data_IF_108334595246
#
_entry.id   IF_108334595246
#
_cell.length_a   1.000
_cell.length_b   1.000
_cell.length_c   1.000
_cell.angle_alpha   90.00
_cell.angle_beta   90.00
_cell.angle_gamma   90.00
#
_symmetry.space_group_name_H-M   'P 1'
#
loop_
_entity.id
_entity.type
_entity.pdbx_description
1 polymer ?
#
# COMPACT_ATOMS: atom_id res chain seq x y z
N UNK A 1 -17.92 -62.15 -1.27
CA UNK A 1 -18.64 -60.96 -0.85
C UNK A 1 -17.87 -60.89 0.56
N UNK A 2 -17.40 -61.30 1.42
CA UNK A 2 -17.15 -61.03 2.86
C UNK A 2 -15.89 -60.08 2.90
N UNK A 3 -14.94 -60.07 1.59
CA UNK A 3 -13.55 -58.99 1.74
C UNK A 3 -14.00 -57.56 1.29
N UNK A 4 -15.31 -57.12 0.59
CA UNK A 4 -15.26 -56.09 0.52
C UNK A 4 -15.88 -55.39 1.61
N UNK A 5 -16.64 -56.07 2.55
CA UNK A 5 -17.18 -55.29 3.97
C UNK A 5 -15.90 -55.31 4.94
N UNK A 6 -14.92 -55.85 5.17
CA UNK A 6 -13.83 -55.22 6.06
C UNK A 6 -13.11 -54.16 5.22
N UNK A 7 -13.04 -53.88 4.07
CA UNK A 7 -12.27 -52.67 3.59
C UNK A 7 -13.42 -51.61 3.44
N UNK A 8 -14.31 -51.73 3.70
CA UNK A 8 -15.36 -50.38 3.85
C UNK A 8 -15.28 -50.13 5.87
N UNK A 9 -15.07 -50.95 6.72
CA UNK A 9 -14.85 -50.66 7.39
C UNK A 9 -13.82 -49.90 8.23
N UNK A 10 -12.53 -50.36 7.69
CA UNK A 10 -11.19 -49.95 7.91
C UNK A 10 -11.16 -48.27 7.35
N UNK A 11 -11.76 -48.24 5.95
CA UNK A 11 -11.78 -46.49 5.84
C UNK A 11 -12.48 -45.75 6.14
N UNK A 12 -13.68 -46.61 7.26
CA UNK A 12 -14.35 -45.24 8.00
C UNK A 12 -13.26 -45.19 9.42
N UNK A 13 -12.63 -45.84 10.16
CA UNK A 13 -11.76 -45.65 10.93
C UNK A 13 -10.81 -44.90 11.03
N UNK A 14 -10.45 -44.76 9.34
CA UNK A 14 -9.53 -44.13 9.47
C UNK A 14 -10.07 -41.97 9.34
N UNK A 15 -10.70 -42.12 8.84
CA UNK A 15 -11.44 -40.88 8.56
C UNK A 15 -11.74 -40.13 9.72
N UNK A 16 -11.94 -41.09 10.80
CA UNK A 16 -12.67 -40.77 12.40
C UNK A 16 -11.58 -40.55 12.69
N UNK A 17 -9.93 -40.73 12.83
CA UNK A 17 -8.93 -40.47 13.97
C UNK A 17 -8.39 -39.26 12.89
N UNK A 18 -8.29 -39.09 11.62
CA UNK A 18 -7.98 -37.99 10.78
C UNK A 18 -8.75 -36.42 11.22
N UNK A 19 -9.90 -36.94 11.65
CA UNK A 19 -9.88 -35.37 12.29
C UNK A 19 -10.15 -35.45 13.80
N UNK A 20 -9.90 -36.48 14.32
CA UNK A 20 -9.50 -35.61 16.24
C UNK A 20 -7.93 -35.47 15.99
N UNK A 21 -7.54 -36.11 15.07
CA UNK A 21 -5.72 -35.62 15.23
C UNK A 21 -5.99 -33.66 14.82
N UNK A 22 -5.76 -32.90 15.58
CA UNK A 22 -5.35 -31.25 15.54
C UNK A 22 -3.37 -31.55 14.63
N UNK A 23 -3.37 -30.94 13.61
CA UNK A 23 -1.80 -31.03 13.60
C UNK A 23 -1.26 -30.25 14.95
N UNK A 24 -0.43 -31.13 15.11
CA UNK A 24 0.25 -30.52 16.24
C UNK A 24 1.40 -29.42 15.40
N UNK A 25 1.27 -27.91 15.57
CA UNK A 25 2.13 -26.97 15.30
C UNK A 25 2.99 -26.29 15.98
N UNK A 26 3.62 -27.63 16.30
CA UNK A 26 5.59 -27.55 16.71
C UNK A 26 5.89 -27.39 15.92
N UNK A 27 6.49 -26.46 15.48
CA UNK A 27 7.40 -26.18 14.78
C UNK A 27 7.38 -24.98 13.31
N UNK A 28 6.18 -24.00 13.30
CA UNK A 28 6.39 -23.15 12.44
C UNK A 28 7.02 -21.51 13.73
N UNK A 29 8.57 -21.76 13.28
CA UNK A 29 9.24 -20.37 13.86
C UNK A 29 8.19 -19.25 13.11
N UNK A 30 7.54 -18.67 13.81
CA UNK A 30 7.25 -17.10 14.21
C UNK A 30 8.17 -16.32 13.61
N UNK A 31 8.70 -15.16 12.53
CA UNK A 31 9.45 -14.56 12.35
C UNK A 31 8.56 -13.32 13.33
N UNK A 32 9.22 -12.76 13.92
CA UNK A 32 8.55 -11.73 14.48
C UNK A 32 8.87 -10.87 13.79
N UNK A 33 7.72 -10.53 13.02
CA UNK A 33 7.81 -8.88 12.24
C UNK A 33 7.35 -7.81 12.89
N UNK A 34 8.44 -6.88 13.69
CA UNK A 34 8.46 -6.38 14.60
C UNK A 34 7.26 -4.77 13.56
N UNK A 35 6.12 -4.93 14.33
CA UNK A 35 5.66 -3.45 13.98
C UNK A 35 5.94 -2.39 12.92
N UNK A 36 5.34 -2.53 11.77
CA UNK A 36 4.79 -1.57 10.80
C UNK A 36 3.74 -1.02 10.79
N UNK A 37 3.27 -0.18 12.16
CA UNK A 37 1.93 0.20 12.39
C UNK A 37 1.62 1.35 11.42
N UNK A 38 1.04 0.93 10.13
CA UNK A 38 0.47 1.91 9.13
C UNK A 38 -1.23 1.86 9.75
N UNK A 39 -1.53 3.22 9.58
CA UNK A 39 -3.10 3.30 10.33
C UNK A 39 -3.22 3.32 8.27
N UNK A 40 -4.77 2.52 8.56
CA UNK A 40 -5.71 2.43 7.09
C UNK A 40 -5.59 2.00 6.05
N UNK A 41 -5.00 0.67 6.08
CA UNK A 41 -5.49 -0.61 5.56
C UNK A 41 -6.89 -1.35 5.74
N UNK A 42 -8.13 -1.04 5.11
CA UNK A 42 -9.20 -1.50 5.18
C UNK A 42 -9.09 -3.06 5.13
N UNK A 43 -8.72 -3.62 6.12
CA UNK A 43 -8.65 -5.32 5.79
C UNK A 43 -10.01 -5.81 5.07
N UNK A 44 -9.75 -6.27 3.92
CA UNK A 44 -10.76 -7.10 2.93
C UNK A 44 -11.13 -7.81 3.71
N UNK A 45 -12.75 -8.10 4.54
CA UNK A 45 -13.44 -8.61 4.88
C UNK A 45 -13.10 -10.42 4.59
N UNK A 46 -11.95 -11.00 5.58
CA UNK A 46 -11.80 -12.38 5.14
C UNK A 46 -13.40 -13.23 5.15
N UNK A 47 -13.88 -13.87 3.77
CA UNK A 47 -14.85 -14.15 3.53
C UNK A 47 -14.87 -15.50 5.10
N UNK A 48 -15.66 -15.69 5.76
CA UNK A 48 -15.85 -16.85 7.03
C UNK A 48 -16.20 -17.76 5.60
N UNK A 49 -15.08 -18.72 6.21
CA UNK A 49 -15.40 -20.08 6.18
C UNK A 49 -17.05 -20.59 6.03
N UNK A 50 -17.40 -21.12 4.89
CA UNK A 50 -19.01 -21.56 5.27
C UNK A 50 -19.13 -22.21 6.56
N UNK A 51 -19.44 -22.28 7.96
CA UNK A 51 -20.01 -22.87 9.08
C UNK A 51 -20.65 -24.31 8.42
N UNK A 52 -20.47 -24.96 8.39
CA UNK A 52 -21.31 -26.25 8.00
C UNK A 52 -22.13 -26.45 9.10
N UNK A 53 -23.14 -25.94 9.07
CA UNK A 53 -24.40 -26.00 10.11
C UNK A 53 -25.05 -27.19 9.76
N UNK A 54 -24.80 -28.18 10.28
CA UNK A 54 -25.33 -29.50 10.17
C UNK A 54 -26.74 -29.44 10.94
N UNK A 55 -27.71 -28.78 10.21
CA UNK A 55 -28.79 -28.55 10.48
C UNK A 55 -29.45 -30.12 10.91
N UNK A 56 -29.89 -30.14 12.22
CA UNK A 56 -31.12 -30.90 13.06
C UNK A 56 -31.56 -31.85 12.28
N UNK A 57 -32.28 -31.47 11.27
CA UNK A 57 -33.06 -32.13 10.44
C UNK A 57 -32.74 -33.21 9.85
N UNK A 58 -31.47 -33.50 8.92
CA UNK A 58 -30.77 -34.43 8.18
C UNK A 58 -29.93 -35.37 8.68
N UNK A 59 -29.35 -34.87 9.71
CA UNK A 59 -28.16 -35.74 10.92
C UNK A 59 -29.66 -36.19 11.82
N UNK A 60 -30.45 -35.52 12.07
CA UNK A 60 -31.50 -36.20 13.48
C UNK A 60 -32.35 -37.54 12.86
N UNK A 61 -32.81 -37.48 10.95
CA UNK A 61 -33.64 -38.24 10.06
C UNK A 61 -32.72 -39.52 9.86
N UNK A 62 -31.39 -39.44 9.66
CA UNK A 62 -30.58 -40.48 9.45
C UNK A 62 -29.85 -40.98 10.89
N UNK A 63 -29.79 -40.24 12.00
CA UNK A 63 -29.84 -41.07 13.39
C UNK A 63 -31.22 -41.96 14.16
N UNK A 64 -32.22 -41.24 13.38
CA UNK A 64 -33.63 -41.88 14.41
C UNK A 64 -33.97 -43.24 13.17
N UNK A 65 -33.63 -43.09 11.48
CA UNK A 65 -33.71 -43.96 10.74
C UNK A 65 -32.76 -45.56 11.07
N UNK A 66 -31.36 -44.99 11.76
CA UNK A 66 -30.29 -45.61 12.32
C UNK A 66 -30.99 -46.38 13.48
N UNK A 67 -31.65 -45.80 14.31
CA UNK A 67 -32.38 -46.21 15.64
C UNK A 67 -33.52 -47.11 15.79
N UNK A 68 -34.25 -46.39 14.53
CA UNK A 68 -35.57 -47.56 14.61
C UNK A 68 -34.96 -49.13 14.11
N UNK A 69 -34.27 -49.13 12.92
CA UNK A 69 -33.58 -50.24 12.61
C UNK A 69 -32.72 -50.75 13.34
N UNK A 70 -32.39 -50.42 14.86
CA UNK A 70 -31.61 -50.57 15.92
C UNK A 70 -32.33 -51.19 16.70
N UNK A 71 -33.75 -50.41 16.91
CA UNK A 71 -34.80 -50.89 18.30
C UNK A 71 -35.27 -52.30 17.67
N UNK A 72 -35.48 -52.39 16.34
CA UNK A 72 -35.83 -53.63 15.87
C UNK A 72 -34.88 -54.70 16.87
N UNK A 73 -33.78 -54.71 16.58
CA UNK A 73 -33.07 -55.52 17.27
C UNK A 73 -33.71 -55.97 18.72
N UNK A 74 -33.54 -54.84 18.96
CA UNK A 74 -34.26 -54.54 20.75
C UNK A 74 -35.08 -55.60 21.28
N UNK A 75 -36.26 -56.13 20.88
CA UNK A 75 -37.33 -57.33 21.19
C UNK A 75 -36.93 -58.49 20.86
N UNK A 76 -35.52 -59.01 21.18
CA UNK A 76 -35.27 -60.33 21.19
C UNK A 76 -36.36 -61.55 22.30
N UNK A 77 -36.71 -60.64 23.27
CA UNK A 77 -37.71 -61.67 23.75
C UNK A 77 -39.41 -62.18 22.67
N UNK A 78 -39.80 -61.34 22.16
CA UNK A 78 -40.54 -61.44 21.11
C UNK A 78 -40.08 -62.14 19.95
N UNK A 79 -38.88 -61.83 19.35
CA UNK A 79 -38.21 -62.52 18.45
C UNK A 79 -37.84 -64.08 18.78
N UNK A 80 -37.66 -64.96 20.39
CA UNK A 80 -37.34 -65.75 20.82
C UNK A 80 -39.00 -67.02 20.67
N UNK A 81 -40.27 -66.38 21.04
CA UNK A 81 -41.65 -66.55 20.61
C UNK A 81 -41.99 -66.97 19.21
N UNK A 82 -41.42 -66.25 18.47
CA UNK A 82 -41.56 -66.38 16.70
C UNK A 82 -41.43 -68.05 16.33
N UNK A 83 -42.23 -68.12 15.43
CA UNK A 83 -42.22 -69.61 14.85
C UNK A 83 -40.83 -69.38 13.84
N UNK A 84 -40.07 -70.02 13.46
CA UNK A 84 -39.12 -70.34 12.84
C UNK A 84 -38.65 -69.51 11.21
N UNK A 85 -40.28 -69.60 10.60
CA UNK A 85 -40.66 -69.28 9.21
C UNK A 85 -40.71 -67.90 9.48
N UNK A 86 -41.14 -67.18 10.67
CA UNK A 86 -42.30 -65.75 10.46
C UNK A 86 -40.53 -65.16 10.65
N UNK A 87 -39.84 -65.75 11.95
CA UNK A 87 -38.46 -64.78 11.61
C UNK A 87 -37.50 -65.09 10.41
N UNK A 88 -36.97 -66.01 9.64
CA UNK A 88 -36.96 -65.70 8.53
C UNK A 88 -37.25 -64.96 7.55
N UNK A 89 -39.37 -64.34 7.57
CA UNK A 89 -39.61 -63.74 6.90
C UNK A 89 -39.23 -62.22 6.94
N UNK A 90 -39.16 -62.27 8.41
CA UNK A 90 -38.99 -60.75 9.32
C UNK A 90 -37.90 -59.78 9.08
N UNK A 91 -36.61 -60.99 9.24
CA UNK A 91 -34.90 -60.78 9.00
C UNK A 91 -34.83 -60.57 7.46
N UNK A 92 -35.68 -61.02 6.70
CA UNK A 92 -35.70 -60.90 4.79
C UNK A 92 -35.70 -59.33 4.80
N UNK A 93 -37.39 -58.94 5.57
CA UNK A 93 -37.54 -58.11 4.92
C UNK A 93 -36.91 -56.88 5.77
N UNK A 94 -36.12 -56.81 6.79
CA UNK A 94 -35.68 -56.44 7.40
C UNK A 94 -34.76 -55.73 6.72
N UNK A 95 -33.60 -56.73 6.36
CA UNK A 95 -32.42 -56.61 5.33
C UNK A 95 -33.06 -55.97 4.15
N UNK A 96 -33.76 -56.17 3.51
CA UNK A 96 -34.47 -55.34 2.28
C UNK A 96 -34.84 -53.73 2.61
N UNK A 97 -35.25 -53.56 3.49
CA UNK A 97 -35.24 -52.16 4.29
C UNK A 97 -34.34 -51.44 4.44
N UNK A 98 -33.22 -52.46 5.03
CA UNK A 98 -32.04 -51.93 5.39
C UNK A 98 -30.66 -51.31 4.00
N UNK A 99 -30.90 -52.13 3.43
CA UNK A 99 -30.63 -52.31 2.02
C UNK A 99 -30.94 -51.09 1.13
N UNK A 100 -32.56 -50.76 1.03
CA UNK A 100 -33.06 -49.49 0.34
C UNK A 100 -32.67 -48.15 1.22
N UNK A 101 -32.69 -48.67 2.38
CA UNK A 101 -32.23 -46.81 3.41
C UNK A 101 -30.68 -46.98 3.10
N UNK A 102 -29.84 -47.72 3.07
CA UNK A 102 -28.32 -47.70 2.61
C UNK A 102 -28.33 -47.05 0.90
N UNK A 103 -29.03 -47.67 0.39
CA UNK A 103 -29.05 -46.89 -1.05
C UNK A 103 -29.32 -45.37 -0.98
N UNK A 104 -30.29 -44.99 -0.61
CA UNK A 104 -30.90 -43.67 -0.57
C UNK A 104 -29.66 -42.66 0.21
N UNK A 105 -29.32 -42.90 1.50
CA UNK A 105 -28.40 -42.08 2.25
C UNK A 105 -26.90 -42.22 1.12
N UNK A 106 -26.60 -42.81 0.45
CA UNK A 106 -25.56 -43.05 -0.76
C UNK A 106 -25.61 -42.14 -1.29
N UNK A 107 -26.90 -42.39 -2.00
CA UNK A 107 -27.64 -41.10 -3.41
C UNK A 107 -27.29 -39.45 -2.88
N UNK A 108 -28.21 -39.66 -1.05
CA UNK A 108 -27.73 -38.19 -0.81
C UNK A 108 -26.47 -37.88 -0.10
N UNK A 109 -25.42 -38.69 0.11
CA UNK A 109 -24.25 -38.15 0.25
C UNK A 109 -22.99 -37.96 -0.97
N UNK A 110 -23.86 -39.12 -2.09
CA UNK A 110 -22.82 -38.18 -3.18
C UNK A 110 -23.62 -37.00 -3.92
N UNK A 111 -24.97 -36.63 -3.70
CA UNK A 111 -25.73 -35.40 -4.14
C UNK A 111 -24.86 -34.27 -2.85
N UNK A 112 -25.22 -34.21 -1.88
CA UNK A 112 -24.33 -33.33 -1.03
C UNK A 112 -22.99 -33.38 -1.59
N UNK A 113 -22.07 -34.11 -1.69
CA UNK A 113 -20.36 -33.92 -2.12
C UNK A 113 -20.45 -33.23 -4.03
N UNK A 114 -21.19 -33.68 -4.25
CA UNK A 114 -21.62 -32.63 -6.02
C UNK A 114 -21.93 -31.34 -5.33
N UNK A 115 -22.95 -30.85 -4.43
CA UNK A 115 -22.96 -28.96 -4.13
C UNK A 115 -21.45 -28.78 -3.23
N UNK A 116 -21.27 -29.20 -2.28
CA UNK A 116 -19.91 -28.74 -2.06
C UNK A 116 -19.34 -28.35 -2.66
N UNK A 117 -18.54 -29.23 -4.19
CA UNK A 117 -17.91 -29.57 -4.86
C UNK A 117 -17.93 -28.05 -5.85
N UNK A 118 -19.13 -27.73 -6.09
CA UNK A 118 -19.56 -26.80 -6.87
C UNK A 118 -19.76 -25.57 -6.16
N UNK A 119 -19.89 -25.52 -4.83
CA UNK A 119 -19.72 -24.40 -4.53
C UNK A 119 -18.24 -23.73 -4.16
N UNK A 120 -17.53 -24.86 -3.65
CA UNK A 120 -16.04 -24.13 -4.13
C UNK A 120 -15.78 -24.09 -4.91
N UNK A 121 -15.63 -24.66 -6.28
CA UNK A 121 -15.72 -24.11 -7.86
C UNK A 121 -16.12 -22.72 -7.44
N UNK A 122 -17.55 -22.13 -7.60
CA UNK A 122 -18.02 -20.89 -7.34
C UNK A 122 -16.98 -20.39 -6.43
N UNK A 123 -16.85 -20.33 -5.51
CA UNK A 123 -15.80 -19.64 -4.49
C UNK A 123 -14.55 -19.18 -4.61
N UNK A 124 -13.77 -20.51 -5.17
CA UNK A 124 -12.36 -20.08 -6.05
C UNK A 124 -12.41 -19.34 -7.34
N UNK A 125 -13.71 -19.74 -8.00
CA UNK A 125 -13.79 -18.91 -9.07
C UNK A 125 -13.99 -17.08 -9.16
N UNK A 126 -14.90 -16.96 -7.74
CA UNK A 126 -14.80 -15.59 -7.40
C UNK A 126 -13.68 -15.42 -7.07
N UNK A 127 -12.96 -15.54 -6.12
CA UNK A 127 -11.65 -15.41 -5.51
C UNK A 127 -10.30 -14.94 -6.64
N UNK A 128 -10.58 -15.46 -7.70
CA UNK A 128 -9.72 -15.68 -9.06
C UNK A 128 -10.22 -14.38 -9.28
N UNK A 129 -11.60 -14.26 -9.68
CA UNK A 129 -11.46 -12.90 -10.65
C UNK A 129 -11.33 -11.78 -9.71
N UNK A 130 -11.39 -11.87 -8.40
CA UNK A 130 -11.27 -10.69 -7.22
C UNK A 130 -9.69 -10.16 -7.85
N UNK A 131 -9.00 -11.50 -7.37
CA UNK A 131 -7.68 -11.32 -7.71
C UNK A 131 -6.94 -10.52 -9.27
N UNK A 132 -7.65 -11.24 -10.34
CA UNK A 132 -7.26 -10.47 -11.43
C UNK A 132 -7.50 -9.01 -11.23
N UNK A 133 -9.07 -8.61 -11.04
CA UNK A 133 -9.10 -7.27 -11.01
C UNK A 133 -8.32 -6.22 -10.08
N UNK A 134 -8.13 -7.19 -8.76
CA UNK A 134 -6.70 -6.06 -8.01
C UNK A 134 -5.35 -6.37 -8.77
N UNK A 135 -5.03 -7.13 -9.58
CA UNK A 135 -3.83 -7.14 -10.46
C UNK A 135 -3.82 -6.06 -11.13
N UNK A 136 -5.41 -5.99 -12.33
CA UNK A 136 -5.48 -5.52 -13.23
C UNK A 136 -5.32 -3.66 -12.59
N UNK A 137 -6.13 -3.24 -11.61
CA UNK A 137 -5.78 -2.06 -10.63
C UNK A 137 -4.56 -1.90 -10.24
N UNK A 138 -3.65 -2.71 -10.41
CA UNK A 138 -1.96 -2.57 -9.77
C UNK A 138 -1.24 -2.31 -10.86
N UNK A 139 -1.74 -2.62 -12.19
CA UNK A 139 -1.43 -2.37 -13.43
C UNK A 139 -1.33 -0.58 -14.08
N UNK A 140 -2.41 -0.45 -13.72
CA UNK A 140 -2.75 0.63 -13.93
C UNK A 140 -2.47 1.83 -13.13
N UNK A 141 -2.35 2.02 -12.03
CA UNK A 141 -1.89 2.43 -10.90
C UNK A 141 -0.42 2.52 -11.03
N UNK A 142 0.25 1.66 -11.00
CA UNK A 142 2.13 1.28 -11.54
C UNK A 142 2.54 2.18 -12.86
N UNK A 143 1.28 2.22 -13.77
CA UNK A 143 1.41 2.77 -15.12
C UNK A 143 1.10 4.60 -14.72
N UNK A 144 0.25 4.64 -13.86
CA UNK A 144 0.33 6.37 -13.50
C UNK A 144 1.27 7.21 -13.15
N UNK A 145 1.70 6.00 -11.80
CA UNK A 145 3.25 6.44 -10.88
C UNK A 145 3.94 7.09 -12.08
N UNK A 146 4.73 5.60 -13.16
CA UNK A 146 5.44 6.28 -14.05
C UNK A 146 5.75 7.29 -14.59
N UNK A 147 4.25 7.49 -15.81
CA UNK A 147 3.75 9.25 -15.58
C UNK A 147 4.15 10.06 -15.06
N UNK A 148 3.75 10.02 -13.41
CA UNK A 148 3.97 11.25 -12.93
C UNK A 148 5.51 11.52 -12.63
N UNK A 149 5.96 10.39 -12.50
CA UNK A 149 7.45 10.52 -12.08
C UNK A 149 8.20 11.11 -13.10
N UNK A 150 8.07 10.98 -14.55
CA UNK A 150 8.65 11.56 -15.52
C UNK A 150 8.11 12.98 -15.84
N UNK A 151 6.90 13.15 -15.60
CA UNK A 151 6.09 15.02 -15.41
C UNK A 151 7.21 15.59 -14.32
N UNK A 152 7.10 15.15 -12.86
CA UNK A 152 8.03 15.36 -11.61
C UNK A 152 9.56 16.03 -12.28
N UNK A 153 10.16 14.96 -13.08
CA UNK A 153 11.90 14.81 -13.64
C UNK A 153 11.84 15.91 -14.80
N UNK A 154 10.88 16.08 -15.50
CA UNK A 154 10.69 17.39 -16.49
C UNK A 154 10.37 18.50 -15.96
N UNK A 155 9.91 18.82 -14.79
CA UNK A 155 9.40 20.12 -13.67
C UNK A 155 10.99 20.70 -13.34
N UNK A 156 11.48 19.45 -12.32
CA UNK A 156 12.60 19.78 -11.62
C UNK A 156 13.57 20.71 -12.64
N UNK A 157 14.01 19.81 -13.93
CA UNK A 157 15.28 20.08 -14.82
C UNK A 157 14.10 21.53 -15.39
N UNK A 158 13.20 22.06 -15.57
CA UNK A 158 12.72 23.48 -15.89
C UNK A 158 12.87 24.22 -14.33
N UNK A 159 12.75 23.85 -13.12
CA UNK A 159 12.87 24.86 -12.09
C UNK A 159 14.79 24.68 -12.14
N UNK A 160 15.93 23.90 -12.42
CA UNK A 160 16.89 24.03 -12.48
C UNK A 160 17.45 25.01 -13.77
N UNK A 161 16.72 25.11 -14.49
CA UNK A 161 16.92 25.96 -15.77
C UNK A 161 16.89 27.16 -15.00
N UNK A 162 15.63 27.13 -14.65
CA UNK A 162 14.94 28.53 -14.42
C UNK A 162 16.08 29.40 -13.10
N UNK A 163 16.66 28.52 -12.48
CA UNK A 163 17.78 28.83 -11.52
C UNK A 163 19.14 29.38 -11.85
N UNK A 164 19.62 28.85 -12.76
CA UNK A 164 20.34 28.85 -13.37
C UNK A 164 20.35 30.31 -14.32
N UNK A 165 19.72 30.22 -14.80
CA UNK A 165 19.14 31.69 -15.25
C UNK A 165 19.01 32.80 -15.00
N UNK A 166 18.75 33.13 -13.68
CA UNK A 166 18.23 33.90 -12.85
C UNK A 166 20.23 34.26 -12.11
N UNK A 167 20.39 32.71 -11.63
CA UNK A 167 22.04 32.79 -11.41
C UNK A 167 22.58 33.84 -12.06
N UNK A 168 22.70 33.30 -13.31
CA UNK A 168 23.74 33.87 -14.50
C UNK A 168 23.34 35.85 -14.52
N UNK A 169 21.78 35.66 -14.69
CA UNK A 169 21.43 37.15 -14.82
C UNK A 169 22.08 38.30 -13.50
N UNK A 170 21.66 37.46 -12.14
CA UNK A 170 22.40 38.58 -11.05
C UNK A 170 23.99 38.33 -10.92
N UNK A 171 24.56 37.42 -11.16
CA UNK A 171 25.68 37.48 -11.84
C UNK A 171 26.08 39.12 -12.87
N UNK A 172 25.58 38.86 -13.99
CA UNK A 172 25.44 40.38 -15.29
C UNK A 172 25.36 41.70 -14.26
N UNK A 173 24.30 41.60 -13.47
CA UNK A 173 23.58 42.54 -13.07
C UNK A 173 24.80 43.28 -11.97
N UNK A 174 25.40 42.19 -11.26
CA UNK A 174 25.99 42.64 -10.05
C UNK A 174 27.96 43.42 -11.00
N UNK A 175 27.72 42.32 -11.53
CA UNK A 175 29.53 42.68 -12.55
C UNK A 175 29.05 44.06 -13.28
N UNK A 176 27.63 44.64 -13.78
CA UNK A 176 27.59 45.89 -14.20
C UNK A 176 27.58 47.06 -13.18
N UNK A 177 26.71 46.65 -11.71
CA UNK A 177 26.67 47.60 -10.56
C UNK A 177 27.98 47.68 -9.81
N UNK A 178 28.89 46.95 -10.42
CA UNK A 178 30.48 46.98 -9.42
C UNK A 178 31.29 47.58 -10.34
N UNK A 179 31.54 47.34 -11.96
CA UNK A 179 31.89 47.99 -12.57
C UNK A 179 31.42 49.81 -12.85
N UNK A 180 30.18 49.75 -12.68
CA UNK A 180 30.23 50.92 -12.50
C UNK A 180 30.52 51.95 -11.03
N UNK A 181 30.69 51.59 -10.26
CA UNK A 181 30.90 51.80 -8.65
C UNK A 181 31.91 52.25 -8.80
N UNK A 182 33.10 51.50 -8.95
CA UNK A 182 34.39 51.26 -8.83
C UNK A 182 35.24 52.64 -9.64
N UNK A 183 35.21 53.02 -10.61
CA UNK A 183 35.73 54.39 -10.31
C UNK A 183 34.97 55.42 -9.63
N UNK A 184 34.09 55.46 -9.08
CA UNK A 184 33.72 56.45 -8.18
C UNK A 184 34.54 56.05 -7.34
N UNK A 185 34.31 55.41 -6.65
CA UNK A 185 35.12 54.41 -5.18
C UNK A 185 36.64 54.54 -5.38
N UNK A 186 36.96 54.14 -6.38
CA UNK A 186 38.83 55.08 -6.65
C UNK A 186 38.66 56.39 -6.61
N UNK A 187 38.26 56.99 -7.31
CA UNK A 187 38.58 58.42 -7.57
C UNK A 187 38.15 58.79 -5.94
N UNK A 188 37.01 58.88 -4.99
CA UNK A 188 37.42 59.08 -3.89
C UNK A 188 37.82 58.71 -3.09
N UNK A 189 38.78 57.52 -3.31
CA UNK A 189 39.97 56.78 -2.69
C UNK A 189 41.32 57.72 -2.80
N UNK A 190 41.42 58.18 -4.44
CA UNK A 190 42.34 59.04 -4.85
C UNK A 190 42.24 59.93 -4.30
N UNK A 191 41.05 60.89 -3.90
CA UNK A 191 41.88 61.76 -4.16
C UNK A 191 41.37 62.41 -2.31
N UNK A 192 40.94 61.88 -1.25
CA UNK A 192 41.21 61.08 -0.02
C UNK A 192 43.10 61.54 0.40
N UNK A 193 43.46 60.45 -0.12
CA UNK A 193 45.10 60.09 -0.44
C UNK A 193 45.90 61.05 -0.69
N UNK A 194 45.27 61.96 -1.66
CA UNK A 194 46.38 62.94 -2.23
C UNK A 194 46.22 64.02 -1.06
N UNK A 195 44.69 64.95 -0.47
CA UNK A 195 44.39 65.38 0.09
C UNK A 195 45.76 65.10 1.79
N UNK A 196 45.20 64.31 2.03
CA UNK A 196 46.22 63.69 3.07
C UNK A 196 47.65 63.97 3.22
N UNK A 197 48.05 63.12 1.45
CA UNK A 197 49.89 63.63 1.06
C UNK A 197 49.74 64.97 1.35
N UNK A 198 49.25 66.28 0.60
CA UNK A 198 49.50 67.08 0.96
C UNK A 198 49.14 68.04 2.53
N UNK A 199 48.36 67.49 3.26
CA UNK A 199 48.71 68.14 4.52
C UNK A 199 49.80 67.77 5.24
N UNK A 200 49.99 66.54 5.08
CA UNK A 200 51.73 66.13 5.87
C UNK A 200 52.47 66.72 5.12
N UNK A 201 52.88 67.37 3.80
CA UNK A 201 53.46 68.03 3.25
C UNK A 201 53.81 69.45 3.20
N UNK A 202 52.42 69.90 4.79
CA UNK A 202 52.57 71.38 4.84
C UNK A 202 52.29 72.07 3.97
N UNK A 203 51.27 71.88 2.58
CA UNK A 203 51.05 72.72 1.63
C UNK A 203 49.58 73.46 2.14
N UNK A 204 49.45 75.11 1.87
CA UNK A 204 48.55 75.24 2.51
C UNK A 204 47.42 75.03 1.83
N UNK A 205 46.12 75.72 2.21
CA UNK A 205 44.84 75.14 2.30
C UNK A 205 43.96 75.97 1.05
N UNK A 206 44.92 77.26 0.69
CA UNK A 206 44.77 77.66 -0.74
C UNK A 206 45.27 77.35 -2.17
N UNK A 207 46.08 76.40 -1.49
CA UNK A 207 46.85 76.13 -3.10
C UNK A 207 45.88 75.27 -4.06
N UNK A 208 46.69 75.83 -5.18
CA UNK A 208 45.75 75.21 -6.75
C UNK A 208 45.99 73.58 -6.61
N UNK A 209 47.12 73.00 -6.04
CA UNK A 209 47.19 71.72 -5.71
C UNK A 209 46.25 70.95 -5.06
N UNK A 210 45.29 71.74 -4.27
CA UNK A 210 44.29 70.95 -3.66
C UNK A 210 42.87 71.18 -4.59
N UNK A 211 42.99 71.18 -5.66
CA UNK A 211 42.16 71.40 -6.21
C UNK A 211 41.61 69.88 -6.95
N UNK A 212 40.45 69.29 -6.68
CA UNK A 212 39.68 68.08 -7.38
C UNK A 212 40.25 67.86 -8.64
N UNK A 213 40.05 68.59 -9.59
CA UNK A 213 39.95 68.42 -11.23
C UNK A 213 41.48 68.43 -11.12
N UNK A 214 42.77 68.66 -10.80
CA UNK A 214 44.43 68.75 -10.58
C UNK A 214 44.62 67.56 -10.16
N UNK A 215 43.82 66.99 -9.08
CA UNK A 215 44.62 65.91 -8.87
C UNK A 215 44.82 64.30 -9.55
N UNK A 216 46.15 64.22 -9.97
CA UNK A 216 46.28 62.64 -10.82
C UNK A 216 45.51 61.74 -10.32
N UNK A 217 44.86 61.36 -11.84
CA UNK A 217 44.36 60.31 -12.01
C UNK A 217 44.90 59.19 -12.85
N UNK A 218 44.56 58.00 -12.37
CA UNK A 218 44.86 57.29 -13.64
C UNK A 218 43.65 57.06 -14.63
N UNK A 219 44.40 56.83 -16.31
CA UNK A 219 43.64 56.85 -17.67
C UNK A 219 42.06 56.59 -17.04
N UNK A 220 41.94 55.44 -16.50
CA UNK A 220 40.78 54.65 -16.62
C UNK A 220 39.49 54.90 -15.38
N UNK A 221 40.04 56.10 -14.67
CA UNK A 221 38.96 56.85 -13.95
C UNK A 221 38.83 58.41 -13.97
N UNK A 222 39.78 58.91 -15.09
CA UNK A 222 39.38 60.07 -15.64
C UNK A 222 38.22 60.84 -15.99
N UNK A 223 37.45 59.85 -17.09
CA UNK A 223 36.29 60.48 -17.52
C UNK A 223 34.99 60.35 -15.84
N UNK A 224 34.26 61.27 -15.65
CA UNK A 224 33.45 61.82 -14.27
C UNK A 224 32.63 61.25 -14.78
N UNK A 225 31.79 60.37 -14.44
CA UNK A 225 30.74 59.42 -14.88
C UNK A 225 29.40 60.52 -14.29
N UNK A 226 28.43 60.76 -15.32
CA UNK A 226 27.46 61.56 -14.95
C UNK A 226 26.71 61.20 -13.38
N UNK A 227 26.67 62.15 -12.91
CA UNK A 227 25.90 61.56 -11.53
C UNK A 227 24.57 61.77 -12.01
N UNK A 228 23.94 59.89 -12.01
CA UNK A 228 22.47 60.53 -12.41
C UNK A 228 21.99 60.70 -10.59
N UNK A 229 21.22 61.47 -10.46
CA UNK A 229 20.99 61.81 -8.99
C UNK A 229 19.58 61.28 -9.19
N UNK A 230 19.69 60.14 -8.87
CA UNK A 230 18.34 59.20 -8.03
C UNK A 230 18.50 58.62 -6.84
N UNK A 231 18.45 58.95 -6.15
CA UNK A 231 17.77 58.68 -4.49
C UNK A 231 16.28 58.19 -4.90
N UNK A 232 16.22 56.83 -5.22
CA UNK A 232 14.82 55.86 -4.63
C UNK A 232 14.84 55.41 -3.19
N UNK A 233 14.20 56.20 -2.58
CA UNK A 233 14.25 55.67 -1.39
C UNK A 233 13.19 55.06 -1.31
N UNK A 234 13.79 53.44 -0.77
CA UNK A 234 12.88 52.42 -0.24
C UNK A 234 11.73 53.02 0.56
N UNK A 235 10.40 52.74 0.45
CA UNK A 235 9.43 53.24 1.12
C UNK A 235 8.08 51.58 1.00
N UNK A 236 8.61 51.04 2.73
CA UNK A 236 8.18 49.49 2.87
C UNK A 236 5.83 50.01 2.84
N UNK A 237 5.74 49.10 2.24
CA UNK A 237 4.16 48.86 2.86
C UNK A 237 3.89 47.53 2.94
N UNK A 238 3.26 47.22 3.61
CA UNK A 238 2.90 45.56 4.12
C UNK A 238 1.42 46.04 4.31
N UNK A 239 0.43 45.58 4.07
CA UNK A 239 -0.70 45.10 3.93
C UNK A 239 -1.84 44.79 2.53
N UNK A 240 -2.66 43.97 2.03
CA UNK A 240 -2.92 43.17 2.69
C UNK A 240 -3.94 42.63 1.48
N UNK A 241 -4.24 40.73 1.65
CA UNK A 241 -5.27 40.34 1.84
C UNK A 241 -6.19 40.34 0.34
N UNK A 242 -5.85 38.98 -0.45
CA UNK A 242 -6.95 37.97 -1.30
C UNK A 242 -6.81 36.57 -1.70
N UNK A 243 -7.96 36.00 -0.48
CA UNK A 243 -9.02 35.12 -0.86
C UNK A 243 -9.11 34.12 -1.93
N UNK A 244 -9.13 33.30 -1.59
CA UNK A 244 -9.40 32.06 -2.93
C UNK A 244 -10.70 31.64 -2.91
N UNK A 245 -11.21 31.50 -3.68
CA UNK A 245 -11.79 30.41 -4.05
C UNK A 245 -11.67 29.05 -4.03
#
# INVERSE_FOLDING_TARGET
>A
MIKARASCLALVGVAIEGFISKPSLEGMQIIELSTFTDPELAKPPIPKRPQLDFDSGRAGYIANTVEQVLLLLRDMDELRNLKKHELFLSVKRDLALATQATHVVEEWVNQAFCEMKEEESKYFAAQKAQLREAENQLAIALTTITELRKKLVLKDKEIEKAKQMAYNQGQKETETHLKSQLPVVCRIFCLQTWIEALNVAGVDSNSELRNPNRAFYPPAIRTRPALQSSVSTSTSALASSTKVP
#
